data_IF_012205383451
#
_entry.id   IF_012205383451
#
_cell.length_a   1.000
_cell.length_b   1.000
_cell.length_c   1.000
_cell.angle_alpha   90.00
_cell.angle_beta   90.00
_cell.angle_gamma   90.00
#
_symmetry.space_group_name_H-M   'P 1'
#
loop_
_entity.id
_entity.type
_entity.pdbx_description
1 polymer ?
#
# COMPACT_ATOMS: atom_id res chain seq x y z
N UNK A 1 20.95 -18.16 -25.34
CA UNK A 1 19.89 -18.68 -24.87
C UNK A 1 19.58 -18.31 -23.71
N UNK A 2 20.59 -18.27 -22.14
CA UNK A 2 20.20 -18.00 -20.73
C UNK A 2 20.20 -16.50 -20.73
N UNK A 3 20.34 -15.69 -21.71
CA UNK A 3 19.72 -14.30 -21.56
C UNK A 3 18.64 -14.06 -21.85
N UNK A 4 17.36 -14.19 -22.51
CA UNK A 4 16.80 -13.69 -23.20
C UNK A 4 15.28 -14.25 -21.81
N UNK A 5 16.10 -15.61 -21.11
CA UNK A 5 15.05 -15.72 -20.02
C UNK A 5 15.26 -14.99 -19.17
N UNK A 6 16.05 -14.32 -18.52
CA UNK A 6 15.99 -13.64 -17.80
C UNK A 6 15.67 -12.26 -17.51
N UNK A 7 15.83 -11.28 -19.17
CA UNK A 7 15.00 -10.52 -19.54
C UNK A 7 13.78 -10.59 -19.42
N UNK A 8 12.88 -12.04 -19.53
CA UNK A 8 11.52 -12.33 -19.26
C UNK A 8 10.73 -12.28 -18.26
N UNK A 9 11.86 -13.11 -17.05
CA UNK A 9 11.51 -13.24 -15.74
C UNK A 9 11.65 -11.79 -14.81
N UNK A 10 12.46 -11.06 -15.07
CA UNK A 10 12.71 -9.48 -14.51
C UNK A 10 11.52 -8.57 -15.21
N UNK A 11 11.13 -8.81 -16.45
CA UNK A 11 9.90 -8.04 -16.81
C UNK A 11 8.49 -8.48 -16.13
N UNK A 12 8.40 -9.87 -16.25
CA UNK A 12 7.15 -10.67 -15.55
C UNK A 12 7.47 -9.99 -14.01
N UNK A 13 8.17 -10.11 -13.06
CA UNK A 13 8.34 -9.50 -11.86
C UNK A 13 7.93 -8.03 -11.84
N UNK A 14 8.36 -7.30 -12.62
CA UNK A 14 8.25 -5.75 -12.99
C UNK A 14 6.78 -5.68 -13.33
N UNK A 15 6.18 -6.47 -14.03
CA UNK A 15 4.78 -6.18 -14.57
C UNK A 15 4.18 -6.97 -13.17
N UNK A 16 4.24 -7.71 -12.56
CA UNK A 16 4.17 -8.39 -11.05
C UNK A 16 3.57 -6.99 -10.29
N UNK A 17 4.38 -6.03 -10.02
CA UNK A 17 5.10 -5.25 -9.36
C UNK A 17 3.64 -4.07 -9.94
N UNK A 18 3.18 -3.85 -11.07
CA UNK A 18 2.82 -2.95 -12.06
C UNK A 18 1.71 -2.85 -11.74
N UNK A 19 0.75 -1.52 -11.55
CA UNK A 19 -0.71 -1.44 -11.95
C UNK A 19 -1.53 -2.26 -12.91
N UNK A 20 -2.18 -2.79 -13.07
CA UNK A 20 -3.12 -3.33 -14.16
C UNK A 20 -4.45 -2.90 -13.97
N UNK A 21 -5.01 -1.90 -14.74
CA UNK A 21 -5.98 -1.01 -15.23
C UNK A 21 -6.91 -2.32 -15.24
N UNK A 22 -8.31 -2.56 -14.86
CA UNK A 22 -8.83 -3.53 -15.00
C UNK A 22 -10.32 -2.62 -15.50
N UNK A 23 -10.56 -1.51 -15.44
CA UNK A 23 -11.61 -0.69 -15.29
C UNK A 23 -12.66 -0.86 -14.34
N UNK A 24 -12.14 -0.86 -12.92
CA UNK A 24 -13.53 -1.84 -11.39
C UNK A 24 -13.86 0.01 -11.45
N UNK A 25 -14.88 0.03 -10.30
CA UNK A 25 -15.70 1.23 -10.06
C UNK A 25 -14.50 1.55 -8.48
N UNK A 26 -13.87 0.87 -7.88
CA UNK A 26 -12.47 1.21 -7.47
C UNK A 26 -11.95 2.07 -8.02
N UNK A 27 -11.25 1.70 -9.13
CA UNK A 27 -10.06 2.33 -9.93
C UNK A 27 -10.77 3.68 -10.53
N UNK A 28 -11.74 3.89 -10.68
CA UNK A 28 -12.21 5.42 -11.69
C UNK A 28 -13.25 6.25 -10.66
N UNK A 29 -12.79 6.05 -9.27
CA UNK A 29 -13.22 7.02 -8.48
C UNK A 29 -12.06 8.15 -8.52
N UNK A 30 -12.41 9.38 -7.89
CA UNK A 30 -11.32 10.39 -7.91
C UNK A 30 -10.22 10.39 -6.78
N UNK A 31 -8.99 10.10 -7.39
CA UNK A 31 -7.66 9.98 -6.19
C UNK A 31 -7.41 9.97 -5.20
N UNK A 32 -8.04 11.23 -5.05
CA UNK A 32 -7.78 12.00 -3.21
C UNK A 32 -9.02 11.29 -2.78
N UNK A 33 -10.36 10.87 -3.26
CA UNK A 33 -10.88 9.92 -2.28
C UNK A 33 -11.01 8.87 -2.21
N UNK A 34 -9.75 8.13 -3.10
CA UNK A 34 -9.56 6.47 -2.47
C UNK A 34 -8.27 6.98 -1.69
N UNK A 35 -7.35 7.98 -1.78
CA UNK A 35 -6.37 8.07 -0.82
C UNK A 35 -6.80 8.22 0.30
N UNK A 36 -7.95 9.23 0.53
CA UNK A 36 -8.82 9.35 1.62
C UNK A 36 -9.51 8.18 2.57
N UNK A 37 -10.16 7.52 2.35
CA UNK A 37 -10.68 6.63 1.83
C UNK A 37 -9.74 5.35 2.76
N UNK A 38 -8.16 5.24 2.04
CA UNK A 38 -7.30 4.50 2.54
C UNK A 38 -6.44 5.15 4.00
N UNK A 39 -6.07 6.43 3.50
CA UNK A 39 -5.95 6.49 4.95
C UNK A 39 -6.69 6.58 6.23
N UNK A 40 -7.94 7.01 5.82
CA UNK A 40 -9.12 6.38 7.07
C UNK A 40 -8.73 4.89 7.41
N UNK A 41 -9.11 3.73 6.66
CA UNK A 41 -8.85 2.54 6.96
C UNK A 41 -7.54 2.24 7.62
N UNK A 42 -6.12 2.93 7.59
CA UNK A 42 -4.96 2.74 8.30
C UNK A 42 -5.04 3.59 9.68
N UNK A 43 -5.55 4.77 9.45
CA UNK A 43 -5.30 5.39 10.98
C UNK A 43 -6.53 4.75 12.21
N UNK A 44 -7.89 4.49 11.32
CA UNK A 44 -8.22 3.34 12.57
C UNK A 44 -7.85 2.04 13.22
N UNK A 45 -7.14 1.33 12.08
CA UNK A 45 -6.47 0.31 12.41
C UNK A 45 -5.51 0.30 13.74
N UNK A 46 -4.90 1.57 13.59
CA UNK A 46 -3.13 1.81 14.11
C UNK A 46 -3.88 2.33 15.57
N UNK A 47 -5.02 3.70 16.01
CA UNK A 47 -5.45 3.46 16.91
C UNK A 47 -6.40 2.66 17.71
N UNK A 48 -7.13 1.92 17.42
CA UNK A 48 -8.17 1.11 17.51
C UNK A 48 -7.23 -0.36 18.33
N UNK A 49 -7.28 -0.58 19.69
CA UNK A 49 -6.73 -1.96 20.16
C UNK A 49 -7.59 -3.07 20.50
N UNK A 50 -9.24 -2.92 20.19
CA UNK A 50 -10.06 -3.76 20.34
C UNK A 50 -10.03 -5.25 19.48
N UNK A 51 -9.70 -6.22 19.70
CA UNK A 51 -9.89 -7.24 18.87
C UNK A 51 -11.03 -7.38 18.17
N UNK A 52 -11.83 -7.35 18.49
CA UNK A 52 -13.34 -7.52 17.91
C UNK A 52 -13.02 -6.20 16.15
N UNK A 53 -12.58 -5.27 16.94
CA UNK A 53 -13.04 -4.04 15.80
C UNK A 53 -11.64 -4.41 14.60
N UNK A 54 -10.22 -5.34 15.16
CA UNK A 54 -9.70 -5.74 14.11
C UNK A 54 -10.00 -6.86 12.94
N UNK A 55 -11.03 -7.47 13.87
CA UNK A 55 -11.29 -8.48 13.47
C UNK A 55 -12.87 -8.21 11.99
N UNK A 56 -13.40 -7.10 12.27
CA UNK A 56 -14.32 -6.63 11.79
C UNK A 56 -13.97 -6.03 10.71
N UNK A 57 -13.02 -5.19 10.88
CA UNK A 57 -12.24 -4.08 9.68
C UNK A 57 -11.42 -5.35 8.96
N UNK A 58 -10.83 -6.01 8.99
CA UNK A 58 -10.23 -7.46 8.31
C UNK A 58 -11.38 -8.04 7.69
N UNK A 59 -12.49 -8.25 7.97
CA UNK A 59 -13.72 -8.56 7.16
C UNK A 59 -14.37 -7.73 5.96
N UNK A 60 -14.41 -6.03 6.43
CA UNK A 60 -14.69 -5.15 5.54
C UNK A 60 -13.53 -4.63 4.87
N UNK A 61 -12.34 -5.24 5.22
CA UNK A 61 -11.59 -4.93 3.61
C UNK A 61 -11.48 -6.02 2.59
N UNK A 62 -11.52 -7.08 3.48
CA UNK A 62 -11.21 -8.67 2.97
C UNK A 62 -13.29 -8.32 1.65
N UNK A 63 -14.05 -7.68 2.04
CA UNK A 63 -15.08 -7.52 0.99
C UNK A 63 -14.74 -6.42 0.20
N UNK A 64 -14.44 -5.48 0.43
CA UNK A 64 -13.65 -4.41 -0.60
C UNK A 64 -13.12 -4.73 -1.57
N UNK A 65 -11.82 -5.75 -1.04
CA UNK A 65 -11.00 -6.67 -1.84
C UNK A 65 -11.75 -7.21 -3.27
N UNK A 66 -12.75 -7.97 -2.46
CA UNK A 66 -13.64 -8.94 -2.99
C UNK A 66 -14.53 -8.18 -4.54
N UNK A 67 -15.11 -7.04 -3.61
CA UNK A 67 -15.85 -6.24 -4.86
C UNK A 67 -14.85 -5.42 -5.65
N UNK A 68 -13.57 -5.69 -5.62
CA UNK A 68 -12.57 -4.99 -6.62
C UNK A 68 -11.85 -6.22 -7.03
N UNK A 69 -11.85 -7.43 -7.60
CA UNK A 69 -12.07 -8.74 -8.31
C UNK A 69 -11.08 -8.84 -7.46
N UNK A 70 -9.98 -8.33 -6.61
CA UNK A 70 -9.06 -8.27 -6.21
C UNK A 70 -8.10 -9.60 -6.11
N UNK A 71 -8.90 -10.68 -5.55
CA UNK A 71 -8.93 -11.88 -4.72
C UNK A 71 -7.45 -12.58 -5.35
N UNK A 72 -6.83 -12.49 -6.16
CA UNK A 72 -5.92 -13.60 -6.84
C UNK A 72 -4.95 -12.75 -6.69
N UNK A 73 -4.72 -11.61 -6.29
CA UNK A 73 -3.67 -10.27 -5.46
C UNK A 73 -3.43 -10.98 -3.97
N UNK A 74 -4.74 -10.81 -3.25
CA UNK A 74 -4.87 -10.68 -2.13
C UNK A 74 -4.53 -12.41 -1.35
N UNK A 75 -4.79 -13.73 -2.62
CA UNK A 75 -3.79 -15.03 -1.73
C UNK A 75 -2.22 -14.74 -1.73
N UNK A 76 -1.72 -13.75 -2.42
CA UNK A 76 -0.22 -13.61 -2.38
C UNK A 76 -0.06 -12.84 -1.48
N UNK A 77 -0.54 -11.91 -0.93
CA UNK A 77 0.17 -10.77 0.16
C UNK A 77 -0.63 -11.88 1.20
N UNK A 78 -1.84 -12.29 1.30
CA UNK A 78 -2.34 -13.05 2.64
C UNK A 78 -1.46 -14.33 3.06
N UNK A 79 -0.75 -15.18 1.92
CA UNK A 79 0.15 -15.91 1.95
C UNK A 79 1.43 -15.44 2.90
N UNK A 80 1.87 -14.21 2.54
CA UNK A 80 2.95 -13.72 2.95
C UNK A 80 2.58 -12.86 4.38
N UNK A 81 1.73 -12.18 4.93
CA UNK A 81 0.87 -11.79 5.78
C UNK A 81 0.61 -12.66 6.84
N UNK A 82 0.41 -13.98 6.46
CA UNK A 82 0.06 -15.31 7.51
C UNK A 82 1.33 -15.62 8.11
N UNK A 83 2.80 -15.82 7.35
CA UNK A 83 3.59 -16.27 7.94
C UNK A 83 4.29 -15.53 8.82
N UNK A 84 4.10 -13.85 8.26
CA UNK A 84 4.40 -12.96 9.34
C UNK A 84 3.75 -13.04 10.45
N UNK A 85 2.58 -13.23 10.93
CA UNK A 85 2.00 -13.12 11.60
C UNK A 85 2.15 -14.55 12.91
N UNK A 86 2.47 -15.68 12.16
CA UNK A 86 3.30 -16.62 12.85
C UNK A 86 4.36 -16.60 13.53
N UNK A 87 4.69 -15.64 12.80
CA UNK A 87 6.10 -15.27 13.64
C UNK A 87 5.56 -14.49 14.65
N UNK A 88 4.95 -13.57 14.25
CA UNK A 88 4.98 -12.78 15.84
C UNK A 88 3.88 -13.10 16.85
N UNK A 89 3.25 -13.93 16.20
CA UNK A 89 2.46 -14.90 17.20
C UNK A 89 3.39 -16.01 18.35
N UNK A 90 4.58 -16.45 17.46
CA UNK A 90 5.36 -17.23 18.25
C UNK A 90 6.60 -16.26 19.10
N UNK A 91 6.52 -15.01 18.69
CA UNK A 91 7.75 -14.35 19.51
C UNK A 91 7.15 -13.32 20.50
N UNK A 92 5.92 -12.90 20.28
CA UNK A 92 5.14 -12.12 21.57
C UNK A 92 5.40 -12.76 22.40
N UNK A 93 4.98 -13.88 23.08
CA UNK A 93 4.57 -14.42 24.26
C UNK A 93 5.99 -14.74 24.81
N UNK A 94 7.41 -15.44 23.59
CA UNK A 94 8.58 -15.32 24.27
C UNK A 94 8.64 -13.96 25.12
N UNK A 95 8.61 -12.83 24.84
CA UNK A 95 9.37 -11.58 24.71
C UNK A 95 8.78 -11.04 25.99
N UNK A 96 7.15 -10.87 25.79
CA UNK A 96 6.28 -10.21 26.81
C UNK A 96 6.06 -11.37 28.00
N UNK A 97 6.26 -11.08 29.05
CA UNK A 97 6.09 -12.31 30.63
C UNK A 97 4.86 -11.43 31.10
N UNK A 98 4.22 -10.59 30.69
CA UNK A 98 3.39 -9.38 31.30
C UNK A 98 2.35 -10.43 31.77
N UNK A 99 1.60 -11.44 32.97
CA UNK A 99 0.30 -11.74 32.73
C UNK A 99 -0.18 -12.78 34.56
N UNK A 100 -1.15 -12.36 34.71
CA UNK A 100 -1.41 -13.34 35.96
C UNK A 100 -1.76 -14.51 35.80
N UNK A 101 -2.31 -15.01 34.49
CA UNK A 101 -2.34 -16.58 34.22
C UNK A 101 -1.68 -17.13 33.30
N UNK A 102 -0.15 -18.01 33.94
CA UNK A 102 1.05 -18.42 33.73
C UNK A 102 0.01 -19.82 33.47
N UNK A 103 0.30 -20.19 31.82
CA UNK A 103 0.03 -21.70 31.13
C UNK A 103 1.14 -22.44 31.02
N UNK A 104 2.53 -22.05 31.20
CA UNK A 104 3.20 -22.76 31.10
C UNK A 104 5.06 -22.16 31.66
N UNK A 105 5.46 -22.65 32.65
CA UNK A 105 6.78 -22.05 33.34
C UNK A 105 7.85 -22.93 32.63
N UNK A 106 9.29 -22.35 32.21
CA UNK A 106 10.13 -23.07 31.57
C UNK A 106 11.11 -23.22 33.49
N UNK A 107 12.16 -23.75 33.10
CA UNK A 107 13.29 -24.37 34.31
C UNK A 107 14.59 -22.95 33.57
N UNK A 108 14.63 -22.72 35.41
CA UNK A 108 15.56 -21.29 35.22
C UNK A 108 16.93 -21.71 33.73
N UNK A 109 16.65 -20.85 33.09
CA UNK A 109 18.14 -20.77 31.42
C UNK A 109 18.80 -19.67 32.13
N UNK A 110 20.24 -20.05 32.81
CA UNK A 110 20.96 -18.79 32.94
C UNK A 110 21.25 -17.67 32.29
N UNK A 111 21.05 -17.17 31.08
CA UNK A 111 20.66 -16.20 30.44
C UNK A 111 19.52 -15.11 30.13
N UNK A 112 18.71 -15.74 30.50
CA UNK A 112 17.34 -15.40 29.62
C UNK A 112 16.20 -15.13 30.92
N UNK A 113 16.35 -15.88 31.93
CA UNK A 113 15.00 -15.50 33.11
C UNK A 113 14.68 -16.85 32.70
N UNK A 114 12.97 -16.16 33.85
CA UNK A 114 12.05 -17.72 33.87
C UNK A 114 11.34 -17.30 32.72
N UNK A 115 11.15 -18.10 31.22
CA UNK A 115 10.09 -17.63 30.69
C UNK A 115 8.89 -18.53 30.84
N UNK A 116 7.74 -17.50 31.03
CA UNK A 116 6.39 -17.41 31.98
C UNK A 116 5.88 -17.35 30.43
N UNK A 117 5.02 -18.27 29.64
CA UNK A 117 3.94 -18.13 28.47
C UNK A 117 2.68 -17.81 29.45
N UNK A 118 2.24 -17.02 29.62
CA UNK A 118 1.18 -16.28 29.81
C UNK A 118 -0.32 -16.41 28.22
N UNK A 119 -1.20 -16.35 29.47
CA UNK A 119 -2.52 -16.43 28.14
C UNK A 119 -2.79 -14.86 27.48
N UNK A 120 -2.94 -14.27 28.51
CA UNK A 120 -2.34 -12.62 28.14
C UNK A 120 -1.85 -12.19 26.88
N UNK A 121 -0.13 -12.49 27.23
CA UNK A 121 0.66 -12.75 25.90
C UNK A 121 0.51 -13.02 24.68
N UNK A 122 -0.31 -14.82 24.43
CA UNK A 122 -0.69 -15.11 23.23
C UNK A 122 -1.81 -14.34 22.95
N UNK A 123 -2.96 -13.66 23.31
CA UNK A 123 -3.87 -13.24 23.13
C UNK A 123 -3.43 -11.57 22.59
N UNK A 124 -3.13 -10.84 23.08
CA UNK A 124 -2.15 -9.69 22.68
C UNK A 124 -1.32 -10.56 21.38
N UNK A 125 -0.05 -11.06 21.55
CA UNK A 125 0.44 -11.59 19.99
C UNK A 125 -0.51 -11.58 18.86
N UNK A 126 -1.70 -12.64 18.94
CA UNK A 126 -2.53 -12.97 18.09
C UNK A 126 -3.08 -11.66 17.57
N UNK A 127 -3.91 -10.26 18.78
CA UNK A 127 -4.09 -9.30 18.49
C UNK A 127 -3.25 -8.21 17.32
N UNK A 128 -1.74 -8.65 18.15
CA UNK A 128 -1.28 -7.65 17.29
C UNK A 128 -1.04 -8.07 15.68
N UNK A 129 -0.56 -9.32 15.61
CA UNK A 129 -0.75 -10.09 14.58
C UNK A 129 -1.75 -9.77 13.74
N UNK A 130 -2.91 -10.20 13.94
CA UNK A 130 -4.43 -9.85 12.99
C UNK A 130 -3.98 -7.87 12.51
N UNK A 131 -3.56 -6.82 13.54
CA UNK A 131 -3.64 -5.56 13.45
C UNK A 131 -2.38 -5.55 11.82
N UNK A 132 -1.35 -6.11 12.34
CA UNK A 132 -0.40 -6.53 11.14
C UNK A 132 -0.86 -6.75 9.86
N UNK A 133 -1.73 -7.68 9.80
CA UNK A 133 -2.52 -8.57 8.60
C UNK A 133 -3.19 -7.11 8.12
N UNK A 134 -4.36 -6.51 8.94
CA UNK A 134 -4.90 -5.87 8.11
C UNK A 134 -4.17 -4.52 7.83
N UNK A 135 -2.86 -4.24 8.24
CA UNK A 135 -2.45 -3.46 7.57
C UNK A 135 -1.70 -3.54 6.12
N UNK A 136 -1.32 -4.92 6.05
CA UNK A 136 -0.56 -5.23 4.61
C UNK A 136 -1.77 -5.65 3.94
N UNK A 137 -3.28 -5.97 4.17
CA UNK A 137 -4.19 -6.08 3.26
C UNK A 137 -5.05 -4.79 2.70
N UNK A 138 -4.72 -3.72 3.36
CA UNK A 138 -4.89 -2.25 3.31
C UNK A 138 -3.62 -1.78 2.25
N UNK A 139 -2.24 -1.88 2.25
CA UNK A 139 -1.61 -1.51 1.24
C UNK A 139 -2.00 -2.64 -0.25
N UNK A 140 -1.88 -3.60 0.24
CA UNK A 140 -2.81 -4.28 -0.88
C UNK A 140 -3.96 -4.13 -1.74
N UNK A 141 -4.84 -3.34 -0.92
CA UNK A 141 -5.80 -2.28 -1.32
C UNK A 141 -5.42 -1.09 -1.81
N UNK A 142 -4.63 -0.38 -1.52
CA UNK A 142 -3.74 0.74 -2.04
C UNK A 142 -2.98 0.23 -3.35
N UNK A 143 -2.70 -0.57 -3.48
CA UNK A 143 -2.04 -1.11 -4.78
C UNK A 143 -3.00 -1.43 -5.90
N UNK A 144 -4.16 -2.03 -5.99
CA UNK A 144 -5.19 -2.13 -6.45
C UNK A 144 -6.30 -0.95 -6.84
N UNK A 145 -6.22 0.03 -6.00
CA UNK A 145 -7.41 0.87 -5.99
C UNK A 145 -6.73 2.16 -6.86
N UNK A 146 -5.33 2.88 -6.08
CA UNK A 146 -4.57 3.75 -6.36
C UNK A 146 -3.71 3.80 -7.89
N UNK A 147 -3.56 4.65 -8.74
CA UNK A 147 -3.06 4.78 -9.58
C UNK A 147 -1.81 5.70 -9.24
N UNK A 148 -1.01 5.65 -9.29
CA UNK A 148 0.86 6.46 -8.99
C UNK A 148 0.42 7.66 -10.31
N UNK A 149 -0.07 7.84 -11.36
CA UNK A 149 -0.21 8.98 -12.63
C UNK A 149 -0.98 10.17 -12.06
N UNK A 150 -2.36 9.48 -11.60
CA UNK A 150 -3.49 10.07 -10.80
C UNK A 150 -3.42 10.59 -9.91
N UNK A 151 -2.12 10.29 -8.87
CA UNK A 151 -1.93 10.75 -7.68
C UNK A 151 -0.99 11.54 -7.53
N UNK A 152 -0.04 11.82 -8.90
CA UNK A 152 0.45 12.69 -8.98
C UNK A 152 0.13 13.85 -10.02
N UNK A 153 -1.15 14.05 -10.79
CA UNK A 153 -1.63 14.82 -11.08
C UNK A 153 -2.63 15.89 -10.21
N UNK A 154 -2.84 14.94 -8.87
CA UNK A 154 -3.44 15.85 -7.87
C UNK A 154 -2.43 16.50 -7.10
N UNK A 155 -1.19 16.06 -6.92
CA UNK A 155 -0.41 17.00 -6.32
C UNK A 155 0.24 18.32 -7.34
N UNK A 156 0.02 18.00 -8.64
CA UNK A 156 0.28 19.02 -9.19
C UNK A 156 -0.76 20.45 -9.56
N UNK A 157 -1.99 19.89 -8.77
CA UNK A 157 -3.05 20.98 -8.72
C UNK A 157 -2.40 22.16 -6.89
N UNK A 158 -1.80 21.73 -6.53
CA UNK A 158 -0.84 22.25 -5.59
C UNK A 158 0.80 22.67 -5.48
N UNK A 159 1.53 21.75 -6.74
CA UNK A 159 2.65 22.79 -6.63
C UNK A 159 3.29 21.76 -8.12
N UNK A 160 2.93 22.97 -9.30
CA UNK A 160 2.86 22.60 -10.55
C UNK A 160 4.50 21.98 -10.71
N UNK A 161 5.18 22.77 -10.45
CA UNK A 161 6.83 22.45 -10.78
C UNK A 161 7.27 21.54 -10.25
N UNK A 162 6.88 20.90 -9.10
CA UNK A 162 7.57 19.45 -8.60
C UNK A 162 6.68 18.45 -9.18
N UNK A 163 5.57 18.54 -9.64
CA UNK A 163 4.74 17.58 -10.46
C UNK A 163 5.26 17.20 -11.81
N UNK A 164 5.41 18.24 -12.12
CA UNK A 164 6.11 17.67 -13.88
C UNK A 164 7.49 17.47 -13.81
N UNK A 165 8.65 17.98 -12.66
CA UNK A 165 10.15 17.20 -12.65
C UNK A 165 9.60 15.50 -12.19
N UNK A 166 8.56 15.22 -11.76
CA UNK A 166 8.03 13.48 -11.64
C UNK A 166 7.28 13.11 -12.05
N UNK A 167 6.72 14.07 -13.23
CA UNK A 167 5.95 12.94 -14.23
C UNK A 167 7.04 13.39 -15.45
N UNK A 168 7.60 14.35 -15.45
CA UNK A 168 9.13 13.65 -16.97
C UNK A 168 9.87 12.55 -16.19
N UNK A 169 10.41 12.69 -14.93
CA UNK A 169 10.91 11.51 -14.58
C UNK A 169 10.70 10.05 -14.65
N UNK A 170 9.27 9.92 -14.07
CA UNK A 170 8.32 8.79 -14.96
C UNK A 170 8.71 8.08 -15.94
N UNK A 171 7.84 9.33 -16.77
CA UNK A 171 8.51 9.22 -18.70
C UNK A 171 10.01 8.79 -18.94
N UNK A 172 10.68 9.35 -17.95
CA UNK A 172 12.04 8.78 -18.71
C UNK A 172 12.36 7.53 -18.10
N UNK A 173 12.11 7.33 -17.18
CA UNK A 173 12.94 5.85 -16.56
C UNK A 173 12.77 4.57 -17.62
N UNK A 174 11.39 4.26 -18.03
CA UNK A 174 11.49 3.45 -19.34
C UNK A 174 12.32 3.70 -20.72
N UNK A 175 12.80 5.26 -20.74
CA UNK A 175 13.74 5.39 -22.36
C UNK A 175 15.11 5.16 -21.38
N UNK A 176 15.58 5.36 -19.98
CA UNK A 176 16.83 5.44 -19.57
C UNK A 176 17.02 3.69 -19.27
N UNK A 177 15.83 2.53 -19.42
CA UNK A 177 16.28 1.56 -18.86
C UNK A 177 16.58 0.47 -20.12
N UNK A 178 15.82 1.07 -21.34
CA UNK A 178 15.82 0.87 -23.26
C UNK A 178 17.50 1.71 -23.03
N UNK A 179 17.82 2.61 -23.35
CA UNK A 179 18.84 3.28 -23.85
C UNK A 179 20.43 2.47 -22.88
N UNK A 180 20.49 2.02 -21.87
CA UNK A 180 20.89 1.40 -20.80
C UNK A 180 21.08 -0.33 -21.39
N UNK A 181 20.03 -0.71 -22.00
CA UNK A 181 20.11 -1.96 -22.75
C UNK A 181 20.64 -2.04 -23.83
N UNK A 182 20.91 -0.76 -24.71
CA UNK A 182 21.52 -1.01 -25.99
C UNK A 182 22.78 -0.42 -25.78
N UNK A 183 23.09 0.60 -24.52
CA UNK A 183 24.73 0.87 -24.54
C UNK A 183 25.41 -0.25 -24.23
N UNK A 184 24.79 -1.10 -23.51
CA UNK A 184 25.01 -2.74 -22.81
C UNK A 184 25.49 -3.54 -24.27
N UNK A 185 24.67 -3.95 -24.81
CA UNK A 185 24.47 -4.94 -26.61
C UNK A 185 25.90 -4.14 -27.12
N UNK A 186 26.01 -2.65 -27.42
CA UNK A 186 26.89 -1.79 -27.85
C UNK A 186 28.65 -2.55 -27.69
N UNK A 187 28.39 -2.06 -26.24
CA UNK A 187 29.89 -2.88 -25.54
C UNK A 187 30.07 -3.86 -25.45
N UNK A 188 29.23 -5.00 -25.54
CA UNK A 188 29.83 -6.73 -25.67
C UNK A 188 29.92 -6.77 -26.93
N UNK A 189 29.38 -5.91 -27.84
CA UNK A 189 30.21 -5.88 -29.32
C UNK A 189 31.26 -5.72 -29.37
N UNK A 190 31.56 -4.48 -28.52
CA UNK A 190 33.22 -3.86 -28.63
C UNK A 190 34.08 -5.01 -27.54
N UNK A 191 33.65 -6.22 -27.31
CA UNK A 191 34.38 -7.14 -26.67
C UNK A 191 34.19 -7.13 -25.13
N UNK A 192 33.44 -6.05 -24.43
CA UNK A 192 33.32 -5.98 -23.08
C UNK A 192 32.74 -6.94 -22.37
N UNK A 193 33.17 -7.55 -21.85
CA UNK A 193 32.29 -9.07 -20.89
C UNK A 193 31.89 -8.38 -19.45
N UNK A 194 30.82 -8.42 -19.08
CA UNK A 194 29.90 -7.31 -17.95
C UNK A 194 29.83 -9.30 -17.11
N UNK A 195 30.04 -10.33 -17.43
CA UNK A 195 29.67 -11.19 -16.35
C UNK A 195 31.42 -11.98 -15.59
N UNK A 196 32.28 -11.53 -16.29
CA UNK A 196 33.96 -12.39 -16.54
C UNK A 196 35.00 -11.54 -15.30
N UNK A 197 35.47 -12.26 -14.59
CA UNK A 197 36.87 -11.12 -13.95
C UNK A 197 36.76 -11.03 -12.47
N UNK A 198 37.51 -10.47 -12.13
CA UNK A 198 37.19 -10.12 -10.51
C UNK A 198 36.20 -8.90 -10.39
N UNK A 199 36.05 -8.57 -9.42
CA UNK A 199 34.79 -7.70 -8.42
C UNK A 199 35.36 -6.20 -9.43
N UNK A 200 36.51 -5.88 -9.35
CA UNK A 200 37.10 -4.62 -9.23
C UNK A 200 37.19 -4.06 -10.74
N UNK A 201 37.22 -4.99 -11.47
CA UNK A 201 37.27 -5.27 -12.72
C UNK A 201 35.59 -5.07 -13.33
N UNK A 202 35.21 -5.60 -12.49
CA UNK A 202 33.17 -5.64 -13.29
C UNK A 202 32.81 -4.29 -12.93
N UNK A 203 33.16 -3.52 -11.85
CA UNK A 203 32.96 -2.30 -10.82
C UNK A 203 33.31 -1.34 -12.39
N UNK A 204 34.72 -1.72 -12.98
CA UNK A 204 34.84 -0.74 -13.89
C UNK A 204 34.45 -0.19 -15.08
N UNK A 205 33.86 -1.44 -15.55
CA UNK A 205 33.03 -2.28 -16.50
C UNK A 205 31.54 -1.19 -16.93
N UNK A 206 31.42 -1.34 -15.47
CA UNK A 206 29.95 -0.51 -15.26
C UNK A 206 30.08 0.70 -14.97
N UNK A 207 31.08 0.92 -14.39
CA UNK A 207 31.43 2.87 -14.46
C UNK A 207 31.30 3.53 -15.69
N UNK A 208 32.09 2.84 -16.75
CA UNK A 208 32.43 3.54 -18.30
C UNK A 208 31.07 3.28 -18.56
N UNK A 209 29.87 1.96 -18.48
CA UNK A 209 29.35 2.03 -19.55
C UNK A 209 27.70 3.03 -18.03
N UNK A 210 27.79 3.16 -17.03
CA UNK A 210 27.17 4.46 -16.21
C UNK A 210 27.66 5.93 -17.14
N UNK A 211 28.86 6.10 -17.21
CA UNK A 211 29.38 7.49 -17.59
C UNK A 211 28.72 7.81 -18.61
N UNK A 212 28.85 7.12 -19.82
CA UNK A 212 28.17 7.06 -21.35
C UNK A 212 26.45 6.95 -21.31
N UNK A 213 26.03 6.60 -20.59
CA UNK A 213 24.61 6.75 -20.12
C UNK A 213 24.08 8.23 -19.36
N UNK A 214 25.04 8.53 -18.59
CA UNK A 214 25.28 10.26 -17.98
C UNK A 214 24.91 11.01 -19.20
N UNK A 215 26.20 11.11 -20.10
CA UNK A 215 26.86 11.96 -21.32
C UNK A 215 25.12 11.81 -21.71
N UNK A 216 24.56 10.74 -22.24
CA UNK A 216 23.28 10.58 -23.70
C UNK A 216 22.56 11.10 -22.25
N UNK A 217 22.16 10.73 -21.10
CA UNK A 217 21.34 11.62 -20.40
C UNK A 217 21.29 12.95 -20.18
N UNK A 218 22.59 13.78 -20.52
CA UNK A 218 22.54 15.13 -20.19
C UNK A 218 22.14 15.54 -21.42
N UNK A 219 22.73 15.16 -22.48
CA UNK A 219 22.01 15.73 -24.10
C UNK A 219 20.45 15.66 -24.02
N UNK A 220 20.00 14.40 -23.94
CA UNK A 220 18.67 14.21 -23.92
C UNK A 220 17.55 15.23 -22.93
N UNK A 221 18.27 15.54 -21.54
CA UNK A 221 17.70 16.45 -21.19
C UNK A 221 17.74 18.32 -21.68
N UNK A 222 18.66 18.07 -22.28
CA UNK A 222 19.34 20.08 -23.26
C UNK A 222 18.01 19.93 -23.86
N UNK A 223 18.13 18.50 -24.73
CA UNK A 223 17.08 18.68 -25.76
C UNK A 223 15.51 18.67 -25.52
N UNK A 224 15.24 18.11 -24.56
CA UNK A 224 13.70 18.52 -24.09
C UNK A 224 13.49 19.91 -23.41
N UNK A 225 14.65 20.48 -22.71
CA UNK A 225 14.71 22.08 -22.22
C UNK A 225 14.07 22.93 -23.50
N UNK A 226 15.31 22.61 -24.56
CA UNK A 226 14.80 23.24 -25.72
C UNK A 226 13.54 23.03 -26.51
N UNK A 227 13.00 21.66 -26.44
CA UNK A 227 11.37 21.64 -27.07
C UNK A 227 11.02 21.91 -26.30
N UNK A 228 10.53 21.82 -24.98
CA UNK A 228 9.93 23.05 -23.82
C UNK A 228 9.72 24.28 -23.64
N UNK A 229 11.05 25.08 -24.50
CA UNK A 229 10.59 26.29 -24.27
C UNK A 229 10.80 27.23 -26.08
N UNK A 230 10.31 26.17 -27.02
CA UNK A 230 10.55 26.09 -28.23
C UNK A 230 8.71 25.89 -28.30
N UNK A 231 8.19 25.30 -27.01
CA UNK A 231 6.48 25.47 -27.37
C UNK A 231 6.03 26.18 -26.23
N UNK A 232 6.95 27.35 -25.78
CA UNK A 232 6.32 28.58 -25.20
C UNK A 232 6.05 28.26 -23.48
N UNK A 233 6.92 26.80 -23.02
CA UNK A 233 6.72 26.50 -21.24
C UNK A 233 7.12 27.81 -20.85
N UNK A 234 6.42 28.19 -19.85
CA UNK A 234 6.74 29.29 -18.43
C UNK A 234 6.17 30.68 -19.11
N UNK A 235 5.70 31.02 -20.47
CA UNK A 235 5.44 32.40 -21.03
C UNK A 235 3.93 32.72 -20.35
N UNK A 236 3.10 32.10 -19.54
CA UNK A 236 1.88 32.47 -18.92
C UNK A 236 1.29 31.79 -17.90
N UNK A 237 0.14 31.62 -17.67
CA UNK A 237 -0.77 30.93 -16.62
C UNK A 237 -0.74 29.63 -17.78
N UNK A 238 -1.00 28.56 -16.56
CA UNK A 238 -1.00 26.93 -17.11
C UNK A 238 -2.95 26.38 -16.99
N UNK A 239 -2.94 25.88 -18.16
CA UNK A 239 -4.63 25.25 -18.42
C UNK A 239 -4.09 23.24 -18.25
N UNK A 240 -5.11 22.92 -17.32
CA UNK A 240 -4.47 21.46 -16.72
C UNK A 240 -5.34 20.86 -18.18
N UNK A 241 -4.84 19.62 -18.94
CA UNK A 241 -5.55 19.08 -20.29
C UNK A 241 -6.43 18.25 -19.44
N UNK A 242 -5.86 17.18 -18.16
CA UNK A 242 -6.10 16.05 -17.66
C UNK A 242 -7.04 16.59 -16.22
N UNK A 243 -8.37 16.65 -16.47
CA UNK A 243 -9.10 16.86 -15.08
C UNK A 243 -9.51 15.47 -15.14
N UNK A 244 -9.82 15.48 -13.58
CA UNK A 244 -10.40 14.36 -12.75
C UNK A 244 -11.38 15.35 -12.47
N UNK A 245 -12.76 15.06 -12.77
CA UNK A 245 -14.23 15.67 -12.45
C UNK A 245 -14.42 14.64 -11.62
N UNK A 246 -14.70 16.13 -10.62
CA UNK A 246 -15.38 15.25 -8.82
C UNK A 246 -16.84 14.61 -9.46
N UNK A 247 -17.39 12.94 -9.39
CA UNK A 247 -18.38 12.90 -9.63
C UNK A 247 -19.27 12.79 -8.51
N UNK A 248 -20.69 12.65 -8.07
CA UNK A 248 -21.65 12.73 -6.89
C UNK A 248 -20.86 11.32 -6.53
N UNK A 249 -20.49 10.42 -6.78
CA UNK A 249 -20.11 9.13 -6.20
C UNK A 249 -18.90 9.28 -5.41
N UNK A 250 -17.94 9.98 -5.14
CA UNK A 250 -16.66 10.57 -5.31
C UNK A 250 -17.10 10.83 -3.52
N UNK A 251 -18.07 12.28 -3.52
CA UNK A 251 -19.05 12.78 -2.59
C UNK A 251 -18.92 11.49 -1.64
N UNK A 252 -19.78 10.81 -2.02
CA UNK A 252 -20.73 9.52 -1.02
C UNK A 252 -19.57 8.87 -0.46
N UNK A 253 -18.44 8.79 -1.45
CA UNK A 253 -17.54 7.78 -0.43
C UNK A 253 -17.03 8.79 0.66
N UNK A 254 -16.61 9.75 0.02
CA UNK A 254 -15.93 11.23 0.82
C UNK A 254 -16.57 10.88 1.95
N UNK A 255 -18.23 11.58 2.15
CA UNK A 255 -18.79 11.51 3.13
C UNK A 255 -19.17 10.52 4.46
N UNK A 256 -19.14 8.67 3.60
CA UNK A 256 -19.04 7.96 4.34
C UNK A 256 -17.73 7.66 5.25
N UNK A 257 -16.56 7.82 4.79
CA UNK A 257 -15.34 7.90 5.30
C UNK A 257 -15.04 9.29 6.17
N UNK A 258 -15.54 10.05 6.22
CA UNK A 258 -15.55 11.34 6.93
C UNK A 258 -16.54 10.68 8.32
N UNK A 259 -17.72 10.47 8.02
CA UNK A 259 -18.62 9.73 9.13
C UNK A 259 -17.89 8.53 9.86
N UNK A 260 -17.10 7.86 9.30
CA UNK A 260 -16.19 6.53 10.42
C UNK A 260 -15.36 7.61 10.44
N UNK A 261 -14.69 8.50 10.01
CA UNK A 261 -13.02 9.19 11.50
C UNK A 261 -13.96 10.04 12.45
N UNK A 262 -15.46 10.39 12.38
CA UNK A 262 -16.34 11.17 13.01
C UNK A 262 -16.31 10.16 14.04
N UNK A 263 -17.14 9.08 13.84
CA UNK A 263 -17.47 7.70 14.85
C UNK A 263 -16.39 7.24 15.25
N UNK A 264 -15.19 6.97 14.95
CA UNK A 264 -13.65 7.05 15.34
C UNK A 264 -13.34 7.84 16.36
N UNK A 265 -13.42 9.17 16.09
CA UNK A 265 -13.24 10.07 17.55
C UNK A 265 -14.18 9.88 18.52
N UNK A 266 -15.45 9.82 18.41
CA UNK A 266 -16.11 9.55 19.54
C UNK A 266 -16.35 8.24 19.90
N UNK A 267 -15.76 7.12 19.97
CA UNK A 267 -15.38 6.00 20.41
C UNK A 267 -13.89 6.27 21.16
N UNK A 268 -13.02 6.96 20.64
CA UNK A 268 -11.84 7.27 21.32
C UNK A 268 -12.18 8.14 22.38
N UNK A 269 -13.02 9.24 22.39
CA UNK A 269 -13.23 10.33 23.25
C UNK A 269 -13.93 9.68 24.74
N UNK A 270 -14.70 8.52 24.53
CA UNK A 270 -15.72 8.01 25.36
C UNK A 270 -14.55 6.35 26.10
N UNK A 271 -13.56 6.96 25.54
CA UNK A 271 -12.57 5.71 26.12
C UNK A 271 -13.16 3.91 25.59
N UNK A 272 -14.08 3.70 24.26
CA UNK A 272 -15.00 2.90 24.32
C UNK A 272 -14.20 1.77 23.42
N UNK A 273 -12.86 2.67 22.89
CA UNK A 273 -11.93 1.89 22.17
C UNK A 273 -10.58 0.61 21.88
N UNK A 274 -10.46 1.30 23.88
CA UNK A 274 -9.18 0.83 24.38
C UNK A 274 -9.01 -0.62 25.45
N UNK A 275 -8.87 -1.44 24.71
CA UNK A 275 -8.44 -2.70 25.44
C UNK A 275 -7.30 -2.92 25.94
N UNK A 276 -7.31 -3.33 27.66
CA UNK A 276 -6.41 -3.43 28.29
C UNK A 276 -6.16 -5.07 28.29
N UNK A 277 -5.21 -5.70 28.04
CA UNK A 277 -4.54 -6.62 27.61
C UNK A 277 -3.72 -7.03 28.72
N UNK A 278 -3.73 -6.24 29.88
CA UNK A 278 -2.84 -6.42 31.07
C UNK A 278 -3.25 -5.55 32.07
N UNK A 279 -3.48 -6.16 33.55
CA UNK A 279 -2.95 -7.04 33.99
C UNK A 279 -3.94 -8.39 34.06
N UNK A 280 -5.18 -8.24 33.71
CA UNK A 280 -6.17 -9.40 33.45
C UNK A 280 -6.97 -8.69 32.09
N UNK A 281 -7.60 -10.11 31.49
CA UNK A 281 -8.29 -9.76 30.20
C UNK A 281 -9.64 -9.12 30.48
N UNK A 282 -9.70 -7.66 30.03
CA UNK A 282 -10.82 -6.79 30.26
C UNK A 282 -12.17 -7.53 29.66
N UNK A 283 -13.37 -7.57 30.19
CA UNK A 283 -14.31 -8.00 29.70
C UNK A 283 -14.34 -7.68 28.61
N UNK A 284 -14.64 -8.55 27.31
CA UNK A 284 -15.30 -8.02 26.20
C UNK A 284 -16.30 -7.48 25.98
N UNK A 285 -17.26 -7.35 27.07
CA UNK A 285 -18.79 -6.66 26.78
C UNK A 285 -18.77 -5.85 28.48
N UNK A 286 -17.75 -4.80 28.34
CA UNK A 286 -17.95 -4.16 30.08
C UNK A 286 -19.07 -3.05 29.94
N UNK A 287 -19.26 -2.41 28.39
CA UNK A 287 -20.32 -1.07 28.32
C UNK A 287 -21.61 -2.07 27.24
N UNK A 288 -22.45 -2.21 26.87
CA UNK A 288 -23.76 -2.20 26.44
C UNK A 288 -23.66 -1.57 25.21
N UNK A 289 -23.00 -0.44 25.24
CA UNK A 289 -22.79 1.20 24.44
C UNK A 289 -21.29 0.78 23.26
N UNK A 290 -20.69 0.05 23.63
CA UNK A 290 -18.92 -0.56 22.81
C UNK A 290 -19.55 -0.87 21.36
N UNK A 291 -20.66 -2.00 21.66
CA UNK A 291 -21.09 -2.66 20.17
C UNK A 291 -21.61 -1.92 19.43
N UNK A 292 -22.49 -1.11 19.42
CA UNK A 292 -22.89 -0.09 18.60
C UNK A 292 -21.81 0.97 18.10
N UNK A 293 -21.18 1.41 18.88
CA UNK A 293 -19.98 2.45 18.35
C UNK A 293 -19.34 1.64 17.46
N UNK A 294 -18.75 0.56 17.49
CA UNK A 294 -17.95 -0.54 16.90
C UNK A 294 -18.48 -0.68 15.40
N UNK A 295 -20.18 -0.74 15.40
CA UNK A 295 -21.00 -0.91 14.62
C UNK A 295 -20.96 0.28 13.59
N UNK A 296 -21.25 1.31 14.34
CA UNK A 296 -21.22 2.45 13.34
C UNK A 296 -20.20 2.81 12.72
N UNK A 297 -19.06 2.51 13.39
CA UNK A 297 -17.74 3.02 12.83
C UNK A 297 -17.37 1.98 11.53
N UNK A 298 -17.78 0.79 11.68
CA UNK A 298 -17.19 -0.34 10.39
C UNK A 298 -18.63 0.10 9.72
N UNK A 299 -19.77 0.22 9.86
CA UNK A 299 -21.15 0.98 8.90
C UNK A 299 -20.40 1.77 7.46
N UNK A 300 -19.39 3.00 8.46
CA UNK A 300 -19.53 4.02 7.23
C UNK A 300 -18.13 3.44 6.43
N UNK A 301 -17.33 2.37 6.91
CA UNK A 301 -16.13 1.52 5.75
C UNK A 301 -17.24 0.63 5.15
N UNK A 302 -17.87 0.14 6.03
CA UNK A 302 -18.87 -1.26 4.49
C UNK A 302 -19.50 -0.08 3.54
N UNK A 303 -19.93 0.86 3.19
CA UNK A 303 -20.45 1.94 2.26
C UNK A 303 -20.37 2.01 0.76
N UNK A 304 -18.04 2.30 0.81
CA UNK A 304 -17.65 1.70 -0.04
C UNK A 304 -17.94 0.73 -0.90
N UNK A 305 -17.48 -0.71 -0.06
CA UNK A 305 -18.06 -1.88 -0.67
C UNK A 305 -19.56 -2.36 -1.28
N UNK A 306 -20.28 -1.39 -0.45
CA UNK A 306 -21.37 -2.27 -0.98
C UNK A 306 -21.63 -1.37 -2.02
N UNK A 307 -21.28 -0.17 -2.54
CA UNK A 307 -21.17 0.47 -3.85
C UNK A 307 -20.46 0.21 -4.43
N UNK A 308 -19.32 -0.46 -4.61
CA UNK A 308 -18.67 -0.99 -5.49
C UNK A 308 -19.41 -2.39 -5.86
N UNK A 309 -19.75 -3.34 -4.78
CA UNK A 309 -20.89 -4.37 -5.43
C UNK A 309 -21.91 -3.80 -6.12
N UNK A 310 -22.86 -2.88 -5.49
CA UNK A 310 -23.88 -2.19 -6.82
C UNK A 310 -23.84 -2.17 -8.00
N UNK A 311 -22.39 -1.42 -8.17
CA UNK A 311 -22.30 -1.13 -9.81
C UNK A 311 -21.78 -2.38 -10.19
N UNK A 312 -21.20 -3.49 -9.89
CA UNK A 312 -20.71 -4.42 -10.72
C UNK A 312 -22.44 -5.72 -11.31
N UNK A 313 -23.46 -5.10 -10.18
CA UNK A 313 -24.36 -6.03 -10.50
C UNK A 313 -25.91 -5.31 -11.01
N UNK A 314 -25.68 -3.89 -11.04
CA UNK A 314 -26.59 -2.87 -11.49
C UNK A 314 -25.97 -2.36 -13.19
N UNK A 315 -26.43 -2.71 -13.99
CA UNK A 315 -26.01 -1.84 -15.65
C UNK A 315 -27.00 -1.11 -15.31
N UNK A 316 -27.89 -0.26 -14.90
CA UNK A 316 -28.64 1.17 -14.82
C UNK A 316 -27.99 2.16 -13.96
N UNK A 317 -26.82 1.97 -13.07
CA UNK A 317 -26.18 2.59 -12.09
C UNK A 317 -25.18 2.84 -13.75
N UNK A 318 -24.35 2.01 -14.48
CA UNK A 318 -23.17 2.46 -15.09
C UNK A 318 -23.66 3.23 -16.50
N UNK A 319 -24.69 3.69 -16.51
CA UNK A 319 -25.67 4.69 -17.60
C UNK A 319 -25.72 6.06 -16.95
N UNK A 320 -25.96 6.05 -15.89
CA UNK A 320 -26.50 7.62 -15.03
C UNK A 320 -25.45 8.50 -15.23
N UNK A 321 -24.02 7.48 -14.37
CA UNK A 321 -23.18 8.96 -13.87
C UNK A 321 -21.96 7.88 -14.40
#
# INVERSE_FOLDING_TARGET
MCSCLKKGVLNLLLDSFYYKEKGLFLQSLHPGAAVTLILVFLLQVLVFSHPLYLAGSFVVILLTIWAADGLKALKNYLKFALWVVLLVLAINPLVNQSGNTVLWQSPHLPLAGRLSVTLEAVLYGAAMGLRLLNIVVIFCLYNLIVHPDRILNMISRFAHKPALVISLSTRLLPVLAASLNNIREAQQLRGVDFSDGSLKKRVGRYTAMLNVLMISSLEDSLQIAEAMQARAFGSGPRSIYRRDLFRPRDGLCLAGSIFSLGAAVYCIINDLGSYTFFPQLGSLFSNAASLPALGAVLSGLTLPALLSWGWNRCRYLKLKI
#
